data_IF_770886200509
#
_entry.id   IF_770886200509
#
_cell.length_a   1.000
_cell.length_b   1.000
_cell.length_c   1.000
_cell.angle_alpha   90.00
_cell.angle_beta   90.00
_cell.angle_gamma   90.00
#
_symmetry.space_group_name_H-M   'P 1'
#
loop_
_entity.id
_entity.type
_entity.pdbx_description
1 polymer ?
#
# COMPACT_ATOMS: atom_id res chain seq x y z
N UNK A 1 -18.62 28.12 -14.28
CA UNK A 1 -17.82 26.94 -14.89
C UNK A 1 -16.44 27.25 -14.86
N UNK A 2 -15.94 26.69 -14.99
CA UNK A 2 -14.37 27.16 -14.83
C UNK A 2 -13.51 27.34 -16.46
N UNK A 3 -13.61 28.29 -16.47
CA UNK A 3 -13.47 29.08 -18.15
C UNK A 3 -11.90 29.23 -18.05
N UNK A 4 -10.90 28.73 -17.22
CA UNK A 4 -9.22 28.89 -17.37
C UNK A 4 -9.08 28.31 -18.19
N UNK A 5 -8.19 28.62 -19.54
CA UNK A 5 -7.61 28.13 -20.15
C UNK A 5 -5.81 27.82 -19.59
N UNK A 6 -5.09 26.48 -19.79
CA UNK A 6 -3.84 26.74 -19.39
C UNK A 6 -3.32 24.94 -19.44
N UNK A 7 -2.18 25.15 -18.98
CA UNK A 7 -1.09 23.93 -18.52
C UNK A 7 -1.82 23.37 -17.51
N UNK A 8 -2.15 21.79 -17.48
CA UNK A 8 -2.40 21.40 -16.40
C UNK A 8 -0.72 20.90 -15.62
N UNK A 9 -0.35 21.08 -14.34
CA UNK A 9 0.52 19.78 -13.96
C UNK A 9 0.33 18.92 -13.66
N UNK A 10 0.96 17.56 -14.51
CA UNK A 10 0.37 16.34 -14.38
C UNK A 10 1.66 15.30 -13.41
N UNK A 11 1.29 14.84 -12.87
CA UNK A 11 2.26 13.96 -12.01
C UNK A 11 2.85 12.20 -13.17
N UNK A 12 3.59 13.53 -13.90
CA UNK A 12 4.14 12.72 -14.90
C UNK A 12 5.43 12.40 -15.18
N UNK A 13 6.61 11.74 -15.67
CA UNK A 13 7.97 12.16 -15.20
C UNK A 13 8.76 11.34 -16.65
N UNK A 14 8.98 11.65 -17.63
CA UNK A 14 9.72 11.20 -18.96
C UNK A 14 8.20 11.08 -19.87
N UNK A 15 7.57 11.72 -20.30
CA UNK A 15 6.41 11.21 -20.68
C UNK A 15 5.29 10.00 -20.17
N UNK A 16 5.97 9.59 -19.08
CA UNK A 16 5.19 8.46 -18.50
C UNK A 16 4.27 8.99 -17.34
N UNK A 17 3.34 8.13 -16.92
CA UNK A 17 3.01 8.32 -15.78
C UNK A 17 4.00 7.66 -14.25
N UNK A 18 3.89 9.03 -13.24
CA UNK A 18 4.53 8.50 -11.52
C UNK A 18 3.53 8.50 -10.69
N UNK A 19 3.33 7.68 -10.53
CA UNK A 19 2.77 6.88 -9.67
C UNK A 19 3.47 6.60 -8.26
N UNK A 20 3.29 6.64 -6.86
CA UNK A 20 3.74 6.66 -5.73
C UNK A 20 4.15 5.29 -5.96
N UNK A 21 3.63 4.63 -6.42
CA UNK A 21 4.70 3.24 -6.08
C UNK A 21 6.15 2.96 -7.03
N UNK A 22 5.81 3.84 -8.44
CA UNK A 22 7.56 4.34 -9.08
C UNK A 22 8.04 5.45 -8.40
N UNK A 23 7.58 6.44 -8.01
CA UNK A 23 8.24 7.52 -7.32
C UNK A 23 8.72 7.18 -5.86
N UNK A 24 8.05 6.41 -4.91
CA UNK A 24 8.47 6.15 -3.75
C UNK A 24 9.42 4.84 -3.51
N UNK A 25 8.33 3.89 -4.22
CA UNK A 25 8.49 2.34 -3.59
C UNK A 25 9.51 1.62 -4.71
N UNK A 26 9.68 1.84 -5.99
CA UNK A 26 10.33 1.22 -6.90
C UNK A 26 11.95 1.57 -6.62
N UNK A 27 12.59 2.63 -5.78
CA UNK A 27 13.59 3.17 -6.16
C UNK A 27 14.58 2.68 -4.85
N UNK A 28 13.47 1.96 -3.68
CA UNK A 28 13.84 1.72 -2.29
C UNK A 28 13.73 -0.07 -2.22
N UNK A 29 12.72 -0.53 -3.23
CA UNK A 29 12.36 -2.07 -3.16
C UNK A 29 13.63 -3.21 -2.63
N UNK A 30 15.32 -2.92 -2.59
CA UNK A 30 16.11 -3.64 -2.30
C UNK A 30 16.52 -3.31 -0.92
N UNK A 31 15.65 -2.09 -0.13
CA UNK A 31 15.74 -2.26 1.76
C UNK A 31 15.50 -3.33 2.04
N UNK A 32 16.42 -4.05 2.73
CA UNK A 32 16.18 -5.15 3.59
C UNK A 32 15.01 -5.41 5.24
N UNK A 33 14.58 -3.77 5.45
CA UNK A 33 13.47 -3.75 6.25
C UNK A 33 12.39 -2.99 5.30
N UNK A 34 12.08 -3.45 4.34
CA UNK A 34 10.75 -3.32 3.31
C UNK A 34 10.46 -4.27 2.49
N UNK A 35 9.41 -4.98 2.99
CA UNK A 35 8.25 -5.91 2.25
C UNK A 35 6.84 -5.46 1.47
N UNK A 36 7.35 -5.36 0.32
CA UNK A 36 6.24 -5.09 -0.57
C UNK A 36 5.42 -6.69 -0.75
N UNK A 37 4.15 -6.70 -0.58
CA UNK A 37 3.38 -7.96 -1.01
C UNK A 37 2.22 -7.85 -1.66
N UNK A 38 2.18 -7.72 -2.87
CA UNK A 38 1.76 -8.10 -4.07
C UNK A 38 -0.14 -9.12 -4.18
N UNK A 39 -0.76 -8.77 -4.57
CA UNK A 39 -1.71 -10.02 -4.61
C UNK A 39 -2.19 -10.80 -3.05
N UNK A 40 -2.01 -9.55 -1.73
CA UNK A 40 -2.65 -10.24 -0.91
C UNK A 40 -3.63 -9.04 -0.24
N UNK A 41 -4.77 -9.85 0.07
CA UNK A 41 -6.33 -9.52 0.61
C UNK A 41 -6.11 -9.53 2.07
N UNK A 42 -6.15 -7.85 2.45
CA UNK A 42 -6.29 -7.87 4.10
C UNK A 42 -7.96 -8.17 4.28
N UNK A 43 -8.12 -8.92 4.63
CA UNK A 43 -9.72 -9.18 5.30
C UNK A 43 -10.13 -8.69 6.42
N UNK A 44 -9.33 -8.03 7.61
CA UNK A 44 -9.59 -7.00 8.73
C UNK A 44 -8.78 -7.09 9.20
N UNK A 45 -8.37 -5.69 9.99
CA UNK A 45 -7.86 -5.30 11.24
C UNK A 45 -7.97 -6.71 12.36
N UNK A 46 -6.89 -6.79 13.02
CA UNK A 46 -6.85 -7.32 14.32
C UNK A 46 -6.80 -6.49 15.80
N UNK A 47 -7.89 -6.77 16.59
CA UNK A 47 -7.84 -6.14 17.73
C UNK A 47 -7.62 -7.01 18.77
N UNK A 48 -6.88 -6.33 20.09
CA UNK A 48 -7.02 -7.76 21.12
C UNK A 48 -6.88 -6.17 22.28
N UNK A 49 -7.61 -6.37 23.06
CA UNK A 49 -7.84 -5.40 24.30
C UNK A 49 -7.70 -3.40 24.00
N UNK A 50 -8.60 -3.70 22.58
CA UNK A 50 -9.03 -2.50 22.27
C UNK A 50 -7.70 -1.72 21.25
N UNK A 51 -6.27 -2.30 20.91
CA UNK A 51 -5.23 -1.69 20.47
C UNK A 51 -4.80 -2.94 18.98
N UNK A 52 -5.20 -2.60 17.72
CA UNK A 52 -4.56 -2.72 16.62
C UNK A 52 -3.41 -3.56 16.80
N UNK A 53 -3.23 -4.92 16.68
CA UNK A 53 -2.01 -6.13 16.43
C UNK A 53 -1.82 -6.67 15.53
N UNK A 54 -2.28 -6.61 14.39
CA UNK A 54 -1.94 -6.87 13.13
C UNK A 54 -3.39 -6.76 12.24
N UNK A 55 -3.02 -7.83 11.03
CA UNK A 55 -4.17 -7.94 10.24
C UNK A 55 -3.98 -9.04 9.81
N UNK A 56 -5.22 -9.61 9.43
CA UNK A 56 -5.67 -10.98 8.55
C UNK A 56 -5.59 -10.84 7.42
N UNK A 57 -5.19 -11.60 6.41
CA UNK A 57 -4.92 -11.78 5.21
C UNK A 57 -4.91 -12.98 4.48
N UNK A 58 -5.23 -12.82 2.77
CA UNK A 58 -5.46 -13.95 2.43
C UNK A 58 -4.85 -13.72 1.12
N UNK A 59 -3.66 -14.96 0.78
CA UNK A 59 -2.23 -14.76 -0.26
C UNK A 59 -2.90 -15.41 -1.59
N UNK A 60 -4.10 -15.62 -1.96
CA UNK A 60 -4.73 -16.01 -3.02
C UNK A 60 -6.09 -16.24 -2.49
N UNK A 61 -7.03 -16.19 -4.18
CA UNK A 61 -8.25 -16.65 -3.79
C UNK A 61 -8.52 -17.98 -3.11
N UNK A 62 -9.02 -18.45 -2.01
CA UNK A 62 -9.25 -19.24 -1.45
C UNK A 62 -8.33 -20.30 -0.40
N UNK A 63 -7.39 -19.39 -0.40
CA UNK A 63 -6.26 -19.60 0.39
C UNK A 63 -6.79 -19.60 2.06
N UNK A 64 -5.99 -20.31 2.69
CA UNK A 64 -6.20 -19.91 4.11
C UNK A 64 -5.87 -18.33 4.67
N UNK A 65 -6.85 -17.91 5.79
CA UNK A 65 -6.51 -17.13 6.57
C UNK A 65 -5.28 -16.97 7.31
N UNK A 66 -4.35 -15.97 7.15
CA UNK A 66 -3.35 -15.87 7.66
C UNK A 66 -3.48 -14.57 8.75
N UNK A 67 -2.59 -14.36 10.05
CA UNK A 67 -1.99 -13.51 10.72
C UNK A 67 -1.19 -12.51 10.78
N UNK A 68 -0.81 -11.13 10.32
CA UNK A 68 0.46 -10.69 9.96
C UNK A 68 0.19 -9.97 11.10
N UNK A 69 1.16 -10.06 12.31
CA UNK A 69 1.27 -8.87 13.32
C UNK A 69 2.16 -7.91 13.27
N UNK A 70 1.39 -6.61 13.60
CA UNK A 70 2.51 -5.54 13.83
C UNK A 70 2.91 -5.18 15.24
N UNK A 71 4.12 -5.38 15.50
CA UNK A 71 4.47 -4.51 17.09
C UNK A 71 4.37 -3.20 17.13
N UNK A 72 4.08 -2.14 16.40
CA UNK A 72 3.75 -1.03 16.95
C UNK A 72 2.41 -0.47 16.56
N UNK A 73 1.83 -0.55 15.01
CA UNK A 73 1.12 0.37 14.21
C UNK A 73 0.30 -0.60 12.90
N UNK A 74 -0.21 -0.29 12.69
CA UNK A 74 -1.36 -1.00 11.34
C UNK A 74 -1.70 0.66 10.58
N UNK A 75 -1.59 1.01 9.52
CA UNK A 75 -1.57 2.20 8.80
C UNK A 75 -2.53 1.99 8.11
N UNK A 76 -3.90 2.05 7.36
CA UNK A 76 -5.00 2.57 6.46
C UNK A 76 -5.23 3.45 5.84
#
# INVERSE_FOLDING_TARGET
SQEGVGYYQLTQKDARRSSASVAYLKPIRARRNLSVRTDVLVTRIVVEKGRAVGVEVVDKPGGQPAILRAEREVVV
#
